data_IF_679677831171
#
_entry.id   IF_679677831171
#
_cell.length_a   1.000
_cell.length_b   1.000
_cell.length_c   1.000
_cell.angle_alpha   90.00
_cell.angle_beta   90.00
_cell.angle_gamma   90.00
#
_symmetry.space_group_name_H-M   'P 1'
#
loop_
_entity.id
_entity.type
_entity.pdbx_description
1 polymer ?
#
# COMPACT_ATOMS: atom_id res chain seq x y z
N UNK A 1 12.57 -5.21 -2.76
CA UNK A 1 11.47 -4.02 -3.12
C UNK A 1 10.19 -4.58 -1.89
N UNK A 2 10.00 -3.41 -1.83
CA UNK A 2 8.69 -2.92 -1.05
C UNK A 2 7.66 -1.80 -1.43
N UNK A 3 6.54 -1.73 -1.89
CA UNK A 3 5.96 -0.62 -2.18
C UNK A 3 4.95 -0.48 -1.20
N UNK A 4 5.20 1.02 -0.33
CA UNK A 4 4.36 1.52 0.23
C UNK A 4 2.99 2.58 0.23
N UNK A 5 2.40 2.76 0.30
CA UNK A 5 1.23 3.09 -0.01
C UNK A 5 0.44 3.91 1.21
N UNK A 6 0.08 5.22 1.21
CA UNK A 6 -0.90 6.15 1.98
C UNK A 6 -1.56 6.51 0.70
N UNK A 7 -3.49 5.69 1.87
CA UNK A 7 -4.34 6.23 1.11
C UNK A 7 -5.25 7.54 1.23
N UNK A 8 -5.08 8.11 -0.14
CA UNK A 8 -5.96 9.16 -0.59
C UNK A 8 -6.73 9.38 -2.14
N UNK A 9 -7.45 9.96 -2.53
CA UNK A 9 -7.97 9.99 -3.12
C UNK A 9 -7.34 11.53 -4.12
N UNK A 10 -7.48 12.46 -3.31
CA UNK A 10 -6.38 14.13 -3.38
C UNK A 10 -4.96 14.03 -3.52
N UNK A 11 -4.46 13.22 -2.69
CA UNK A 11 -2.93 13.05 -2.27
C UNK A 11 -2.92 11.20 -2.11
N UNK A 12 -3.07 10.53 -3.43
CA UNK A 12 -2.37 8.94 -3.21
C UNK A 12 -0.63 9.17 -3.49
N UNK A 13 -0.34 8.48 -1.96
CA UNK A 13 1.25 8.57 -2.05
C UNK A 13 1.88 7.32 -1.63
N UNK A 14 2.67 6.96 -2.94
CA UNK A 14 3.12 6.09 -2.79
C UNK A 14 4.94 5.77 -3.05
N UNK A 15 5.73 5.14 -1.88
CA UNK A 15 7.20 5.01 -2.32
C UNK A 15 7.77 3.57 -2.86
N UNK A 16 8.52 3.26 -3.74
CA UNK A 16 8.85 1.92 -4.11
C UNK A 16 10.57 1.94 -2.92
N UNK A 17 10.13 0.99 -2.46
CA UNK A 17 11.82 1.05 -1.59
C UNK A 17 12.09 -0.48 -1.69
N UNK A 18 13.92 0.03 -1.93
CA UNK A 18 14.87 -1.69 -2.18
C UNK A 18 15.59 -1.25 -1.00
N UNK A 19 15.08 -2.70 -0.07
CA UNK A 19 15.36 -2.80 1.73
C UNK A 19 16.86 -3.51 1.31
N UNK A 20 17.22 -4.40 -0.19
CA UNK A 20 18.42 -4.95 -0.40
C UNK A 20 19.65 -4.19 -0.78
N UNK A 21 19.32 -2.87 -0.83
CA UNK A 21 20.22 -1.96 -1.34
C UNK A 21 19.84 -0.45 -0.44
N UNK A 22 20.65 -0.96 0.85
CA UNK A 22 20.39 0.08 1.69
C UNK A 22 19.23 0.99 2.04
N UNK A 23 17.91 0.04 1.82
CA UNK A 23 16.78 1.42 1.70
C UNK A 23 16.90 2.05 0.64
N UNK A 24 17.37 2.30 -0.05
CA UNK A 24 17.08 2.80 -1.51
C UNK A 24 15.69 3.19 -1.83
N UNK A 25 15.53 4.24 -1.90
CA UNK A 25 13.64 4.94 -2.50
C UNK A 25 14.24 4.84 -3.82
N UNK A 26 13.34 3.98 -4.51
CA UNK A 26 13.74 3.87 -5.87
C UNK A 26 12.95 4.77 -6.69
N UNK A 27 11.72 4.65 -6.43
CA UNK A 27 10.38 5.64 -7.01
C UNK A 27 9.84 6.12 -6.04
N UNK A 28 8.84 7.65 -5.79
CA UNK A 28 8.19 8.35 -4.75
C UNK A 28 7.33 9.13 -5.70
N UNK A 29 6.33 9.35 -5.61
CA UNK A 29 5.38 9.57 -6.07
C UNK A 29 4.29 9.99 -4.77
N UNK A 30 3.38 11.43 -5.37
CA UNK A 30 2.27 11.93 -4.25
C UNK A 30 1.59 12.94 -5.81
N UNK A 31 0.57 12.62 -5.90
CA UNK A 31 -0.72 12.84 -6.82
C UNK A 31 -2.26 12.81 -6.84
N UNK A 32 -2.77 13.71 -7.13
CA UNK A 32 -4.04 13.59 -7.04
C UNK A 32 -4.77 12.22 -8.06
N UNK A 33 -5.91 11.42 -7.41
CA UNK A 33 -6.35 10.80 -8.65
C UNK A 33 -7.49 11.95 -9.91
N UNK A 34 -6.77 11.44 -10.40
CA UNK A 34 -7.62 12.84 -11.36
C UNK A 34 -9.15 12.46 -11.76
N UNK A 35 -9.91 14.01 -11.79
CA UNK A 35 -11.16 14.01 -11.42
C UNK A 35 -12.38 13.21 -12.39
N UNK A 36 -13.05 12.48 -12.17
CA UNK A 36 -13.81 11.62 -12.60
C UNK A 36 -14.00 11.14 -14.17
N UNK A 37 -13.22 9.44 -14.40
CA UNK A 37 -14.08 8.93 -15.48
C UNK A 37 -15.53 8.97 -15.32
N UNK A 38 -15.90 9.06 -16.51
CA UNK A 38 -17.57 9.23 -16.81
C UNK A 38 -17.55 7.91 -15.89
N UNK A 39 -17.24 6.39 -15.74
CA UNK A 39 -17.50 5.62 -15.34
C UNK A 39 -16.86 5.01 -13.81
N UNK A 40 -16.80 6.36 -13.26
CA UNK A 40 -16.64 6.53 -11.50
C UNK A 40 -14.82 6.68 -10.95
N UNK A 41 -15.06 6.86 -9.71
CA UNK A 41 -13.54 6.63 -9.33
C UNK A 41 -12.65 5.77 -9.45
N UNK A 42 -13.05 4.65 -8.99
CA UNK A 42 -12.35 3.67 -9.44
C UNK A 42 -11.58 2.82 -10.99
N UNK A 43 -12.21 3.67 -11.97
CA UNK A 43 -11.91 3.75 -13.07
C UNK A 43 -10.79 4.56 -13.49
N UNK A 44 -10.68 5.86 -12.84
CA UNK A 44 -9.48 6.64 -12.73
C UNK A 44 -8.66 6.12 -11.89
N UNK A 45 -8.73 5.52 -11.03
CA UNK A 45 -7.48 4.70 -9.87
C UNK A 45 -7.24 3.75 -10.39
N UNK A 46 -7.65 3.14 -11.09
CA UNK A 46 -6.95 1.66 -12.25
C UNK A 46 -5.70 2.37 -13.48
N UNK A 47 -6.74 3.55 -14.11
CA UNK A 47 -5.83 3.73 -14.93
C UNK A 47 -4.34 4.99 -14.54
N UNK A 48 -4.70 5.44 -13.28
CA UNK A 48 -3.53 6.42 -12.74
C UNK A 48 -2.91 5.25 -12.14
N UNK A 49 -2.68 4.10 -11.61
CA UNK A 49 -2.09 3.24 -10.93
C UNK A 49 -1.01 2.35 -12.65
N UNK A 50 -2.05 1.86 -13.65
CA UNK A 50 -1.60 1.66 -14.73
C UNK A 50 -0.47 2.43 -15.54
N UNK A 51 -0.75 3.49 -15.45
CA UNK A 51 -0.06 4.53 -15.83
C UNK A 51 1.15 5.03 -15.20
N UNK A 52 1.36 4.09 -13.88
CA UNK A 52 3.17 3.93 -13.14
C UNK A 52 3.50 2.01 -13.18
N UNK A 53 3.77 1.74 -14.16
CA UNK A 53 4.30 0.51 -14.41
C UNK A 53 4.86 -0.21 -13.18
N UNK A 54 5.67 1.11 -12.67
CA UNK A 54 6.99 0.84 -11.23
C UNK A 54 5.81 -0.17 -10.68
N UNK A 55 4.63 0.13 -10.33
CA UNK A 55 3.90 -0.17 -9.02
C UNK A 55 4.00 -1.66 -8.78
N UNK A 56 4.03 -2.23 -10.24
CA UNK A 56 3.95 -3.58 -10.00
C UNK A 56 5.18 -4.12 -10.01
N UNK A 57 6.33 -3.87 -9.47
CA UNK A 57 7.95 -4.40 -9.45
C UNK A 57 7.77 -4.84 -7.80
N UNK A 58 7.05 -4.22 -6.80
CA UNK A 58 7.53 -4.93 -5.75
C UNK A 58 6.91 -6.51 -5.56
N UNK A 59 7.73 -6.95 -4.38
CA UNK A 59 7.49 -8.61 -3.92
C UNK A 59 6.40 -8.42 -2.56
N UNK A 60 6.31 -6.97 -2.01
CA UNK A 60 5.29 -6.73 -0.71
C UNK A 60 4.89 -5.72 -1.01
N UNK A 61 3.64 -5.20 -0.70
CA UNK A 61 2.83 -4.37 -1.08
C UNK A 61 1.95 -3.67 0.53
N UNK A 62 2.96 -2.53 1.04
CA UNK A 62 2.19 -2.11 1.82
C UNK A 62 0.79 -1.50 1.67
N UNK A 63 -0.16 -1.27 2.31
CA UNK A 63 -1.48 -0.20 1.78
C UNK A 63 -1.38 -0.10 3.51
N UNK A 64 -2.03 1.53 3.54
CA UNK A 64 -2.08 2.02 4.56
C UNK A 64 -3.79 1.46 5.27
N UNK A 65 -3.67 0.66 6.63
CA UNK A 65 -4.98 0.49 6.88
C UNK A 65 -5.89 1.39 7.16
N UNK A 66 -7.04 2.00 6.65
CA UNK A 66 -7.92 2.78 7.23
C UNK A 66 -9.05 2.55 8.04
N UNK A 67 -9.09 3.52 9.01
CA UNK A 67 -10.07 3.54 9.93
C UNK A 67 -11.59 3.14 9.69
N UNK A 68 -12.60 2.28 10.19
CA UNK A 68 -14.02 2.06 9.37
C UNK A 68 -14.85 2.83 9.86
N UNK A 69 -14.61 3.97 10.69
CA UNK A 69 -15.84 5.54 10.62
C UNK A 69 -15.41 6.41 9.19
N UNK A 70 -14.12 5.78 8.71
CA UNK A 70 -14.13 7.06 7.20
C UNK A 70 -14.16 5.80 5.85
N UNK A 71 -15.80 5.48 5.46
CA UNK A 71 -15.87 4.55 4.66
C UNK A 71 -15.45 4.79 3.00
N UNK A 72 -15.78 5.75 2.82
CA UNK A 72 -14.77 6.70 1.65
C UNK A 72 -13.59 5.95 1.04
N UNK A 73 -12.77 5.83 2.20
CA UNK A 73 -11.23 5.75 2.23
C UNK A 73 -11.15 3.96 2.49
N UNK A 74 -12.02 3.47 3.25
CA UNK A 74 -12.13 2.22 3.24
C UNK A 74 -12.14 1.41 1.94
N UNK A 75 -12.93 1.96 1.21
CA UNK A 75 -13.25 1.49 0.02
C UNK A 75 -12.37 1.35 -0.72
N UNK A 76 -11.63 2.93 -1.07
CA UNK A 76 -10.58 2.72 -1.43
C UNK A 76 -9.08 1.96 -1.45
N UNK A 77 -9.11 2.06 -0.12
CA UNK A 77 -8.12 0.82 0.55
C UNK A 77 -8.50 -0.46 -0.24
N UNK A 78 -9.68 -0.74 0.47
CA UNK A 78 -10.30 -2.16 -0.53
C UNK A 78 -9.90 -2.65 -1.96
N UNK A 79 -9.99 -1.41 -2.76
CA UNK A 79 -10.15 -1.21 -3.89
C UNK A 79 -8.28 -1.70 -4.55
N UNK A 80 -7.84 -0.49 -3.94
CA UNK A 80 -6.44 -0.86 -4.17
C UNK A 80 -5.49 -2.45 -3.67
N UNK A 81 -6.42 -2.74 -2.72
CA UNK A 81 -6.09 -3.97 -2.29
C UNK A 81 -6.28 -5.33 -3.19
N UNK A 82 -7.93 -5.37 -3.87
CA UNK A 82 -8.00 -5.86 -4.75
C UNK A 82 -6.74 -5.64 -5.71
N UNK A 83 -7.18 -4.82 -6.66
CA UNK A 83 -5.93 -4.75 -7.80
C UNK A 83 -4.71 -5.00 -8.03
N UNK A 84 -3.65 -4.86 -6.67
CA UNK A 84 -2.85 -5.54 -6.06
C UNK A 84 -2.62 -7.17 -6.51
N UNK A 85 -3.67 -7.66 -5.62
CA UNK A 85 -3.59 -9.01 -5.67
C UNK A 85 -4.37 -9.49 -7.00
N UNK A 86 -5.26 -8.91 -7.67
CA UNK A 86 -4.89 -9.51 -9.39
C UNK A 86 -3.82 -9.05 -9.84
N UNK A 87 -3.20 -7.81 -10.02
CA UNK A 87 -2.02 -7.43 -10.68
C UNK A 87 -0.78 -7.82 -10.53
N UNK A 88 -0.59 -8.25 -9.18
CA UNK A 88 0.75 -8.46 -8.76
C UNK A 88 0.19 -9.95 -7.90
N UNK A 89 -0.09 -11.64 -8.15
CA UNK A 89 -0.29 -12.52 -8.02
C UNK A 89 0.43 -12.88 -6.86
N UNK A 90 1.89 -12.80 -7.13
CA UNK A 90 3.21 -13.35 -6.59
C UNK A 90 3.41 -12.49 -5.36
N UNK A 91 3.16 -11.34 -5.24
CA UNK A 91 3.41 -10.16 -4.38
C UNK A 91 2.47 -10.32 -2.84
N UNK A 92 3.33 -10.56 -1.62
CA UNK A 92 2.43 -10.42 -0.46
C UNK A 92 1.82 -8.50 -0.30
N UNK A 93 0.19 -8.83 -0.24
CA UNK A 93 -0.41 -7.52 0.10
C UNK A 93 -0.72 -7.61 1.45
N UNK A 94 -0.33 -6.54 2.51
CA UNK A 94 -0.63 -6.09 3.26
C UNK A 94 -1.49 -4.83 3.47
N UNK A 95 -2.72 -4.73 4.72
CA UNK A 95 -3.30 -3.89 4.92
C UNK A 95 -2.11 -3.65 6.25
N UNK A 96 -1.34 -2.42 6.35
CA UNK A 96 -0.62 -2.23 7.54
C UNK A 96 -1.11 -0.76 8.04
N UNK A 97 -0.97 -1.14 9.10
CA UNK A 97 -1.50 -0.40 10.39
C UNK A 97 -0.92 1.06 10.40
N UNK A 98 -1.48 2.04 10.94
CA UNK A 98 -0.43 3.41 11.13
C UNK A 98 -0.07 3.85 12.35
N UNK A 99 0.03 2.58 12.57
CA UNK A 99 0.48 2.69 14.47
C UNK A 99 1.80 2.52 14.16
N UNK A 100 1.84 1.75 13.57
CA UNK A 100 3.42 1.34 13.17
C UNK A 100 4.38 1.95 12.79
N UNK A 101 4.21 2.80 12.19
CA UNK A 101 4.79 4.13 11.50
C UNK A 101 5.69 5.39 12.76
N UNK A 102 4.85 5.05 13.51
CA UNK A 102 5.75 6.41 14.73
C UNK A 102 5.45 5.74 15.61
N UNK A 103 5.71 4.65 16.28
CA UNK A 103 5.34 4.21 17.28
C UNK A 103 5.52 4.51 18.65
N UNK A 104 6.95 5.15 19.04
CA UNK A 104 7.12 6.08 20.39
C UNK A 104 6.43 7.71 20.52
N UNK A 105 5.11 8.03 19.21
CA UNK A 105 3.85 8.39 19.31
C UNK A 105 2.77 8.66 19.65
N UNK A 106 2.52 8.11 20.48
CA UNK A 106 1.25 7.26 20.63
C UNK A 106 0.39 8.50 21.38
N UNK A 107 -1.02 7.70 21.27
CA UNK A 107 -2.32 8.29 21.54
C UNK A 107 -3.33 8.82 21.19
N UNK A 108 -4.26 9.32 21.65
CA UNK A 108 -5.48 10.02 20.59
C UNK A 108 -5.59 11.45 20.82
N UNK A 109 -5.80 11.99 20.02
CA UNK A 109 -6.43 13.26 19.50
C UNK A 109 -5.45 14.21 18.51
N UNK A 110 -6.12 15.70 18.73
CA UNK A 110 -5.11 16.51 17.17
C UNK A 110 -4.16 16.44 17.59
N UNK A 111 -3.45 16.99 19.14
CA UNK A 111 -2.31 17.38 19.09
C UNK A 111 -0.97 16.22 18.78
N UNK A 112 -1.72 15.10 19.26
CA UNK A 112 -0.69 13.61 19.32
C UNK A 112 -0.80 13.96 17.81
N UNK A 113 -1.27 13.48 16.99
CA UNK A 113 -1.63 13.58 15.05
C UNK A 113 -0.94 14.43 14.83
N UNK A 114 -1.24 15.89 15.29
CA UNK A 114 -0.02 16.82 14.74
C UNK A 114 1.83 16.51 14.91
N UNK A 115 1.57 16.04 16.11
CA UNK A 115 3.17 15.39 16.63
C UNK A 115 3.85 14.69 15.74
N UNK A 116 2.86 13.57 15.70
CA UNK A 116 2.89 12.10 14.67
C UNK A 116 3.33 12.63 12.92
N UNK A 117 2.51 13.88 13.13
CA UNK A 117 3.14 14.24 11.39
C UNK A 117 4.29 15.35 11.45
N UNK A 118 4.56 15.86 12.16
CA UNK A 118 5.70 16.49 12.43
C UNK A 118 6.96 15.47 12.61
N UNK A 119 6.60 14.70 13.48
CA UNK A 119 7.77 13.37 13.73
C UNK A 119 8.03 12.88 12.64
N UNK A 120 7.33 12.27 11.44
CA UNK A 120 7.10 11.62 10.31
C UNK A 120 8.50 12.33 8.97
N UNK A 121 8.08 14.04 9.12
CA UNK A 121 8.70 14.35 8.47
C UNK A 121 9.72 14.73 8.60
N UNK A 122 10.72 14.87 10.54
CA UNK A 122 11.99 15.02 10.34
C UNK A 122 12.03 13.92 10.04
N UNK A 123 11.90 12.46 10.56
CA UNK A 123 12.34 11.46 10.69
C UNK A 123 12.92 11.02 8.97
N UNK A 124 11.94 11.07 8.31
CA UNK A 124 11.96 10.94 6.89
C UNK A 124 13.38 11.71 5.96
N UNK A 125 13.44 13.23 6.46
CA UNK A 125 14.17 14.29 6.02
C UNK A 125 15.65 13.32 6.85
N UNK A 126 15.64 13.00 7.99
CA UNK A 126 17.03 12.31 8.08
C UNK A 126 17.04 11.46 7.62
N UNK A 127 16.48 10.85 7.12
CA UNK A 127 16.83 9.72 6.86
C UNK A 127 17.62 9.79 5.40
N UNK A 128 16.53 10.41 4.35
CA UNK A 128 17.41 10.93 3.33
C UNK A 128 18.36 11.74 3.15
N UNK A 129 18.75 12.89 4.28
CA UNK A 129 20.17 13.11 4.31
C UNK A 129 21.35 12.28 4.93
N UNK A 130 21.04 11.47 5.84
CA UNK A 130 21.74 10.87 6.32
C UNK A 130 21.92 9.19 5.63
N UNK A 131 21.36 9.20 4.60
CA UNK A 131 21.62 7.78 3.39
C UNK A 131 22.03 8.51 2.24
N UNK A 132 23.07 8.00 1.73
CA UNK A 132 23.37 8.71 0.52
C UNK A 132 23.15 8.15 -0.75
N UNK A 133 22.47 6.69 -0.51
CA UNK A 133 21.59 6.66 -1.94
C UNK A 133 20.32 7.64 -1.95
N UNK A 134 20.14 7.75 -1.22
CA UNK A 134 18.62 8.57 -1.25
C UNK A 134 18.87 9.99 -1.59
N UNK A 135 20.16 10.77 -1.57
CA UNK A 135 20.63 12.55 -1.46
C UNK A 135 19.94 12.93 -2.28
N UNK A 136 19.55 12.57 -3.72
CA UNK A 136 19.04 13.16 -4.79
C UNK A 136 17.23 13.19 -4.60
N UNK A 137 16.70 12.31 -3.88
CA UNK A 137 15.39 12.98 -3.10
C UNK A 137 14.66 14.36 -2.41
N UNK A 138 16.04 14.86 -1.74
CA UNK A 138 15.98 16.00 -0.79
C UNK A 138 15.79 16.99 -1.29
N UNK A 139 16.20 17.50 -2.80
CA UNK A 139 14.88 18.70 -3.29
C UNK A 139 13.42 18.35 -3.60
N UNK A 140 12.90 17.18 -4.08
CA UNK A 140 12.03 16.90 -4.24
C UNK A 140 11.20 17.01 -2.88
N UNK A 141 11.58 16.07 -1.67
CA UNK A 141 10.84 16.09 -0.78
C UNK A 141 10.61 17.47 0.23
N UNK A 142 11.93 18.51 -0.37
CA UNK A 142 11.73 19.67 0.43
C UNK A 142 10.86 20.86 -0.25
N UNK A 143 10.92 20.67 -2.21
CA UNK A 143 9.70 21.54 -2.38
C UNK A 143 8.51 20.92 -2.45
N UNK A 144 7.96 19.47 -1.96
CA UNK A 144 6.74 18.92 -1.80
C UNK A 144 5.47 19.75 -0.75
N UNK A 145 5.16 20.25 -1.38
CA UNK A 145 3.84 20.72 -0.41
C UNK A 145 3.03 19.74 0.45
N UNK A 146 3.47 18.14 0.06
CA UNK A 146 2.63 16.93 0.62
C UNK A 146 3.55 16.29 1.20
N UNK A 147 4.56 16.76 2.08
CA UNK A 147 5.79 16.24 2.69
C UNK A 147 5.24 15.10 3.71
N UNK A 148 4.65 15.60 4.41
CA UNK A 148 3.71 14.62 5.07
C UNK A 148 2.56 13.03 4.87
N UNK A 149 2.65 13.13 3.52
CA UNK A 149 2.06 12.12 2.32
C UNK A 149 3.25 11.35 2.37
N UNK A 150 4.12 11.80 1.51
CA UNK A 150 5.28 11.45 1.09
C UNK A 150 6.58 10.57 2.51
N UNK A 151 6.59 11.59 3.48
CA UNK A 151 6.94 11.03 4.51
C UNK A 151 6.41 9.47 4.96
N UNK A 152 4.93 9.49 5.35
CA UNK A 152 4.21 8.17 5.86
C UNK A 152 4.60 7.02 5.24
N UNK A 153 5.12 7.45 3.55
CA UNK A 153 5.01 5.95 2.58
C UNK A 153 6.86 5.94 3.10
N UNK A 154 7.34 6.42 3.55
CA UNK A 154 8.44 5.89 3.98
C UNK A 154 8.56 5.18 5.05
N UNK A 155 8.42 6.06 6.24
CA UNK A 155 7.98 5.49 7.45
C UNK A 155 7.41 4.40 7.45
N UNK A 156 6.37 4.08 6.75
CA UNK A 156 5.74 3.01 6.48
C UNK A 156 7.14 1.59 6.30
N UNK A 157 7.21 1.96 5.20
CA UNK A 157 8.24 0.64 4.36
C UNK A 157 9.17 0.72 5.61
N UNK A 158 10.13 1.60 6.07
CA UNK A 158 11.29 1.47 6.86
C UNK A 158 10.52 0.71 8.35
N UNK A 159 9.25 1.28 8.98
CA UNK A 159 8.83 0.77 10.18
C UNK A 159 8.39 -0.79 9.78
N UNK A 160 7.94 -1.38 8.75
CA UNK A 160 7.85 -2.62 8.10
C UNK A 160 9.38 -3.55 8.29
N UNK A 161 10.20 -3.03 7.54
CA UNK A 161 11.70 -3.87 7.66
C UNK A 161 12.24 -3.97 8.60
N UNK A 162 12.13 -2.89 9.55
CA UNK A 162 13.02 -2.94 11.05
C UNK A 162 11.76 -4.10 12.06
N UNK A 163 10.80 -3.94 12.17
CA UNK A 163 9.87 -5.03 12.40
C UNK A 163 10.15 -6.36 11.64
N UNK A 164 10.47 -6.57 10.58
CA UNK A 164 10.70 -7.99 9.99
C UNK A 164 12.11 -8.42 10.41
N UNK A 165 12.83 -7.63 10.69
CA UNK A 165 14.18 -7.91 11.15
C UNK A 165 14.36 -8.37 13.01
N UNK A 166 13.40 -7.34 13.52
CA UNK A 166 13.44 -7.57 15.43
C UNK A 166 12.46 -9.16 15.30
N UNK A 167 11.92 -9.85 14.76
CA UNK A 167 10.97 -11.12 14.63
C UNK A 167 12.00 -12.16 14.25
N UNK A 168 11.98 -13.43 15.63
CA UNK A 168 12.27 -14.50 15.26
C UNK A 168 12.23 -15.39 15.16
N UNK A 169 13.37 -15.76 14.11
CA UNK A 169 12.97 -16.96 12.79
C UNK A 169 12.01 -18.00 12.81
N UNK A 170 11.57 -18.70 14.11
CA UNK A 170 10.09 -19.09 14.39
C UNK A 170 8.74 -17.92 14.45
N UNK A 171 8.78 -17.23 14.02
CA UNK A 171 7.48 -16.54 13.79
C UNK A 171 7.60 -16.01 12.66
N UNK A 172 8.89 -15.61 12.04
CA UNK A 172 8.53 -15.59 10.40
C UNK A 172 7.81 -16.60 9.49
N UNK A 173 7.69 -17.89 9.87
CA UNK A 173 6.92 -18.56 8.73
C UNK A 173 5.68 -18.81 9.96
N UNK A 174 4.98 -18.44 10.49
CA UNK A 174 3.39 -17.82 10.80
C UNK A 174 2.51 -17.21 9.95
N UNK A 175 3.24 -15.97 9.51
CA UNK A 175 2.58 -14.85 8.72
C UNK A 175 2.17 -15.61 7.26
N UNK A 176 3.17 -16.47 6.64
CA UNK A 176 3.22 -17.11 5.70
C UNK A 176 2.11 -18.08 5.96
N UNK A 177 1.66 -18.63 6.89
CA UNK A 177 0.75 -19.72 7.01
C UNK A 177 -0.48 -19.54 6.93
N UNK A 178 -0.89 -18.22 7.16
CA UNK A 178 -2.35 -17.46 7.09
C UNK A 178 -2.73 -17.91 5.66
N UNK A 179 -2.40 -17.46 4.52
CA UNK A 179 -2.64 -17.45 3.27
C UNK A 179 -3.19 -18.99 2.58
N UNK A 180 -1.89 -20.12 2.80
CA UNK A 180 -2.40 -20.86 2.40
C UNK A 180 -3.83 -21.64 3.24
N UNK A 181 -4.92 -21.12 3.67
CA UNK A 181 -5.95 -22.17 3.91
C UNK A 181 -6.09 -22.80 2.21
N UNK A 182 -5.65 -24.57 2.11
CA UNK A 182 -6.55 -24.67 0.61
C UNK A 182 -7.95 -24.91 1.47
N UNK A 183 -8.64 -24.60 -0.19
CA UNK A 183 -10.43 -24.92 0.14
C UNK A 183 -10.63 -27.08 0.49
N UNK A 184 -11.26 -26.40 1.99
CA UNK A 184 -11.24 -28.14 2.45
C UNK A 184 -12.02 -28.74 1.25
N UNK A 185 -11.68 -29.90 1.11
CA UNK A 185 -12.26 -30.77 -0.03
C UNK A 185 -13.43 -31.30 0.10
N UNK A 186 -14.21 -31.07 1.55
CA UNK A 186 -15.72 -31.85 1.46
C UNK A 186 -16.64 -30.79 1.30
N UNK A 187 -16.84 -29.78 0.50
CA UNK A 187 -17.34 -29.38 -0.18
C UNK A 187 -18.38 -29.94 -1.10
N UNK A 188 -19.40 -30.78 -0.96
CA UNK A 188 -19.85 -31.71 -1.87
C UNK A 188 -20.06 -30.91 -3.46
N UNK A 189 -19.93 -31.28 -4.70
CA UNK A 189 -19.84 -30.65 -5.95
C UNK A 189 -21.17 -30.49 -6.19
N UNK A 190 -22.03 -29.53 -6.03
CA UNK A 190 -23.42 -29.41 -6.50
C UNK A 190 -23.37 -29.02 -7.91
N UNK A 191 -23.80 -30.34 -8.89
CA UNK A 191 -23.72 -30.30 -10.10
C UNK A 191 -24.77 -29.09 -10.87
N UNK A 192 -23.69 -28.21 -11.28
CA UNK A 192 -24.50 -27.65 -12.11
C UNK A 192 -24.86 -28.11 -13.21
N UNK A 193 -26.17 -28.00 -13.93
CA UNK A 193 -26.33 -28.81 -15.03
C UNK A 193 -25.88 -27.89 -16.24
N UNK A 194 -26.24 -28.83 -17.06
CA UNK A 194 -25.01 -28.22 -18.80
C UNK A 194 -26.37 -27.07 -19.05
N UNK A 195 -27.38 -27.18 -18.75
CA UNK A 195 -28.35 -25.80 -19.45
C UNK A 195 -27.93 -24.38 -19.31
N UNK A 196 -27.77 -23.95 -17.80
CA UNK A 196 -27.11 -22.88 -17.67
C UNK A 196 -26.08 -22.46 -18.08
N UNK A 197 -24.95 -22.47 -18.91
CA UNK A 197 -24.24 -22.18 -19.59
C UNK A 197 -24.54 -21.19 -21.01
N UNK A 198 -25.91 -21.85 -21.53
CA UNK A 198 -25.97 -21.46 -23.27
C UNK A 198 -26.21 -19.92 -22.68
N UNK A 199 -26.40 -19.46 -21.69
CA UNK A 199 -26.91 -18.48 -21.27
C UNK A 199 -26.09 -16.99 -21.65
N UNK A 200 -24.83 -17.31 -21.74
CA UNK A 200 -23.95 -16.32 -20.86
C UNK A 200 -23.31 -16.07 -23.06
N UNK A 201 -23.76 -16.94 -23.31
CA UNK A 201 -22.91 -16.25 -24.91
C UNK A 201 -24.12 -15.83 -26.07
N UNK A 202 -24.91 -15.59 -25.52
CA UNK A 202 -26.50 -15.60 -26.45
C UNK A 202 -26.56 -13.59 -26.36
N UNK A 203 -26.17 -12.99 -25.35
CA UNK A 203 -26.45 -11.54 -24.92
C UNK A 203 -24.92 -10.85 -25.36
N UNK A 204 -24.56 -10.96 -26.45
CA UNK A 204 -23.49 -10.09 -27.14
C UNK A 204 -23.95 -9.70 -28.88
N UNK A 205 -24.53 -8.68 -29.02
CA UNK A 205 -24.70 -7.70 -29.76
C UNK A 205 -24.81 -6.40 -29.32
#
# INVERSE_FOLDING_TARGET
>A
MILSIDVGIKNLAMCLLDEDKNNLVVEWDVDGIPPQHRDGVYVSMRDHLDARPWVLNAKTILIEKQPDRNKKMVSVMHFLHAYFIIRCPKAETILYDARHKIPDVAGPGKAQYNKRKKVSIERCEDFIRSNSVNSHWIDTFVKSKKKDDLADTVMQALSFVNRREVLPASQKKKSTKLVARRPNENQKTTKYSKSNLAWIYLNKV
#
